data_IF_828882386926
#
_entry.id   IF_828882386926
#
_cell.length_a   1.000
_cell.length_b   1.000
_cell.length_c   1.000
_cell.angle_alpha   90.00
_cell.angle_beta   90.00
_cell.angle_gamma   90.00
#
_symmetry.space_group_name_H-M   'P 1'
#
loop_
_entity.id
_entity.type
_entity.pdbx_description
1 polymer ?
#
# COMPACT_ATOMS: atom_id res chain seq x y z
N UNK A 1 3.82 -3.38 -7.96
CA UNK A 1 2.62 -3.57 -9.60
C UNK A 1 1.70 -3.64 -8.59
N UNK A 2 0.63 -3.10 -9.10
CA UNK A 2 -0.95 -2.66 -8.60
C UNK A 2 -1.90 -3.92 -9.39
N UNK A 3 -2.27 -4.92 -7.77
CA UNK A 3 -2.93 -5.60 -8.48
C UNK A 3 -4.31 -5.13 -9.24
N UNK A 4 -4.68 -6.64 -10.06
CA UNK A 4 -5.60 -6.14 -10.78
C UNK A 4 -7.10 -5.77 -9.92
N UNK A 5 -7.55 -4.37 -10.74
CA UNK A 5 -8.88 -3.58 -10.35
C UNK A 5 -10.02 -4.61 -10.30
N UNK A 6 -9.96 -5.62 -10.43
CA UNK A 6 -10.96 -6.76 -10.73
C UNK A 6 -11.29 -7.52 -9.17
N UNK A 7 -9.92 -7.87 -8.44
CA UNK A 7 -10.47 -8.68 -7.62
C UNK A 7 -10.76 -7.40 -6.54
N UNK A 8 -10.56 -6.09 -6.82
CA UNK A 8 -10.95 -5.17 -5.38
C UNK A 8 -11.93 -4.46 -5.40
N UNK A 9 -12.21 -4.07 -6.78
CA UNK A 9 -13.52 -2.95 -7.06
C UNK A 9 -14.51 -3.38 -7.32
N UNK A 10 -14.26 -4.96 -8.37
CA UNK A 10 -15.34 -5.66 -9.08
C UNK A 10 -15.93 -6.87 -7.93
N UNK A 11 -15.01 -7.64 -7.83
CA UNK A 11 -15.43 -8.89 -6.79
C UNK A 11 -14.59 -8.37 -5.37
N UNK A 12 -14.46 -7.10 -5.24
CA UNK A 12 -14.64 -6.41 -3.58
C UNK A 12 -14.00 -7.66 -2.78
N UNK A 13 -12.90 -8.07 -3.17
CA UNK A 13 -12.24 -9.05 -2.62
C UNK A 13 -12.71 -10.37 -2.36
N UNK A 14 -13.91 -10.86 -2.59
CA UNK A 14 -14.75 -12.21 -2.90
C UNK A 14 -14.46 -13.00 -3.96
N UNK A 15 -14.10 -14.57 -3.65
CA UNK A 15 -13.23 -15.30 -4.46
C UNK A 15 -12.13 -14.88 -5.53
N UNK A 16 -11.40 -14.72 -4.43
CA UNK A 16 -10.05 -14.55 -5.05
C UNK A 16 -9.51 -15.69 -5.99
N UNK A 17 -8.88 -16.63 -5.61
CA UNK A 17 -8.43 -18.33 -5.91
C UNK A 17 -8.17 -17.75 -7.42
N UNK A 18 -9.00 -17.92 -8.33
CA UNK A 18 -9.09 -18.03 -9.52
C UNK A 18 -8.63 -16.46 -10.27
N UNK A 19 -9.20 -15.38 -10.23
CA UNK A 19 -8.57 -14.10 -10.68
C UNK A 19 -7.35 -13.70 -9.91
N UNK A 20 -6.75 -14.15 -8.94
CA UNK A 20 -5.51 -14.01 -8.38
C UNK A 20 -4.21 -15.08 -8.91
N UNK A 21 -4.61 -16.40 -9.08
CA UNK A 21 -4.00 -17.40 -10.55
C UNK A 21 -3.85 -16.32 -11.42
N UNK A 22 -4.59 -16.10 -12.12
CA UNK A 22 -4.49 -15.14 -13.38
C UNK A 22 -3.72 -13.97 -13.39
N UNK A 23 -3.89 -13.04 -12.54
CA UNK A 23 -2.97 -12.33 -12.13
C UNK A 23 -1.52 -12.51 -11.55
N UNK A 24 -1.34 -13.68 -11.28
CA UNK A 24 -0.12 -14.23 -11.19
C UNK A 24 1.21 -14.96 -12.46
N UNK A 25 -0.18 -15.43 -12.90
CA UNK A 25 0.41 -15.58 -14.40
C UNK A 25 0.79 -14.92 -15.27
N UNK A 26 0.07 -13.72 -15.63
CA UNK A 26 -0.17 -12.36 -16.25
C UNK A 26 1.49 -11.66 -15.80
N UNK A 27 1.70 -11.85 -14.34
CA UNK A 27 2.97 -11.63 -13.43
C UNK A 27 4.09 -12.37 -13.80
N UNK A 28 4.09 -13.35 -14.33
CA UNK A 28 4.96 -14.26 -14.50
C UNK A 28 6.52 -13.42 -15.27
N UNK A 29 6.18 -13.02 -16.25
CA UNK A 29 7.42 -12.51 -16.83
C UNK A 29 8.09 -11.35 -16.30
N UNK A 30 7.78 -10.59 -15.10
CA UNK A 30 8.13 -9.84 -14.29
C UNK A 30 9.44 -10.38 -13.32
N UNK A 31 9.49 -12.03 -13.13
CA UNK A 31 10.10 -12.89 -12.36
C UNK A 31 10.86 -12.40 -10.89
N UNK A 32 11.97 -11.91 -10.70
CA UNK A 32 12.52 -11.93 -9.40
C UNK A 32 12.28 -9.69 -8.98
N UNK A 33 11.83 -9.63 -10.56
CA UNK A 33 11.58 -7.86 -10.56
C UNK A 33 10.16 -7.59 -9.51
N UNK A 34 9.78 -8.49 -9.23
CA UNK A 34 8.32 -7.55 -8.71
C UNK A 34 8.47 -7.97 -7.15
N UNK A 35 8.73 -7.41 -6.86
CA UNK A 35 9.38 -7.53 -5.44
C UNK A 35 7.29 -7.21 -4.73
N UNK A 36 6.62 -6.37 -4.94
CA UNK A 36 5.16 -6.05 -3.97
C UNK A 36 4.25 -5.79 -4.91
N UNK A 37 3.12 -6.26 -4.83
CA UNK A 37 1.87 -6.32 -5.33
C UNK A 37 0.89 -5.29 -4.07
N UNK A 38 0.38 -4.29 -5.05
CA UNK A 38 -0.59 -3.89 -4.30
C UNK A 38 -1.94 -3.83 -4.47
N UNK A 39 -2.53 -3.66 -3.53
CA UNK A 39 -3.94 -3.94 -3.66
C UNK A 39 -5.34 -3.35 -3.38
N UNK A 40 -5.01 -1.88 -4.09
CA UNK A 40 -6.32 -0.84 -3.23
C UNK A 40 -7.42 -1.30 -3.82
N UNK A 41 -7.94 -1.06 -2.37
CA UNK A 41 -9.89 -1.16 -2.52
C UNK A 41 -10.77 0.37 -2.80
N UNK A 42 -11.66 0.26 -3.18
CA UNK A 42 -12.59 1.37 -3.48
C UNK A 42 -13.48 1.97 -2.08
N UNK A 43 -13.18 3.61 -1.98
CA UNK A 43 -13.83 3.99 -0.99
C UNK A 43 -15.16 3.50 -0.81
N UNK A 44 -16.14 2.68 -1.34
CA UNK A 44 -17.19 2.32 -1.13
C UNK A 44 -17.31 0.45 -0.39
N UNK A 45 -15.88 0.16 -0.54
CA UNK A 45 -15.98 -1.03 0.35
C UNK A 45 -15.79 -0.98 1.48
N UNK A 46 -16.80 -1.15 2.61
CA UNK A 46 -16.99 -1.28 4.09
C UNK A 46 -15.91 -2.49 4.38
N UNK A 47 -15.72 -2.53 6.04
CA UNK A 47 -15.16 -3.47 6.74
C UNK A 47 -16.14 -4.93 6.10
N UNK A 48 -15.31 -5.76 5.92
CA UNK A 48 -15.71 -7.36 5.47
C UNK A 48 -14.92 -8.47 5.92
N UNK A 49 -14.51 -8.96 7.54
CA UNK A 49 -13.64 -9.67 7.87
C UNK A 49 -13.76 -10.91 7.18
N UNK A 50 -14.83 -11.65 6.92
CA UNK A 50 -14.71 -12.69 6.20
C UNK A 50 -14.09 -12.64 4.64
N UNK A 51 -14.47 -11.66 4.30
CA UNK A 51 -14.21 -11.45 2.84
C UNK A 51 -12.59 -11.18 3.26
N UNK A 52 -11.89 -10.42 3.83
CA UNK A 52 -10.23 -10.18 4.21
C UNK A 52 -9.55 -11.28 4.38
N UNK A 53 -9.98 -12.21 5.31
CA UNK A 53 -9.75 -13.59 5.57
C UNK A 53 -9.56 -14.27 4.75
N UNK A 54 -10.36 -14.27 3.93
CA UNK A 54 -10.69 -15.27 2.37
C UNK A 54 -9.31 -14.59 1.24
N UNK A 55 -9.48 -13.40 1.27
CA UNK A 55 -8.30 -12.77 0.58
C UNK A 55 -7.10 -13.14 0.81
N UNK A 56 -6.84 -12.93 2.02
CA UNK A 56 -5.34 -13.10 2.92
C UNK A 56 -4.92 -14.62 2.53
N UNK A 57 -6.07 -15.33 3.03
CA UNK A 57 -5.59 -16.43 2.89
C UNK A 57 -5.10 -17.64 1.54
N UNK A 58 -5.98 -16.66 0.68
CA UNK A 58 -5.85 -16.66 -0.87
C UNK A 58 -4.06 -16.44 -1.33
N UNK A 59 -4.03 -14.86 -0.86
CA UNK A 59 -2.45 -14.32 -1.23
C UNK A 59 -1.31 -15.39 -1.05
N UNK A 60 -1.55 -16.30 -0.11
CA UNK A 60 -0.51 -17.14 0.45
C UNK A 60 -0.21 -18.49 -0.53
N UNK A 61 -0.73 -18.39 -1.86
CA UNK A 61 -0.68 -18.93 -3.42
C UNK A 61 0.36 -18.42 -4.06
N UNK A 62 0.47 -17.38 -3.80
CA UNK A 62 1.93 -15.98 -4.39
C UNK A 62 3.02 -15.74 -3.81
N UNK A 63 3.77 -16.86 -2.98
CA UNK A 63 4.74 -16.45 -2.10
C UNK A 63 6.10 -16.00 -2.48
N UNK A 64 6.25 -15.74 -4.11
CA UNK A 64 7.11 -15.28 -4.44
C UNK A 64 7.41 -13.39 -4.31
N UNK A 65 5.97 -13.26 -3.90
CA UNK A 65 5.94 -11.48 -3.80
C UNK A 65 5.57 -11.17 -2.54
N UNK A 66 5.95 -9.89 -1.98
CA UNK A 66 4.74 -9.17 -1.19
C UNK A 66 3.88 -9.08 -1.37
N UNK A 67 2.99 -9.05 -0.26
CA UNK A 67 1.29 -7.89 -0.49
C UNK A 67 1.15 -7.07 0.59
N UNK A 68 0.63 -5.73 -0.34
CA UNK A 68 0.42 -4.80 0.58
C UNK A 68 -0.91 -4.62 -0.05
N UNK A 69 -1.88 -4.12 1.43
CA UNK A 69 -3.32 -3.52 1.04
C UNK A 69 -3.33 -2.33 1.39
N UNK A 70 -3.99 -1.46 0.25
CA UNK A 70 -4.52 -0.28 0.63
C UNK A 70 -6.15 0.24 0.59
N UNK A 71 -6.26 0.73 1.70
CA UNK A 71 -7.25 0.54 2.23
C UNK A 71 -7.91 2.06 1.90
N UNK A 72 -9.33 2.12 1.60
CA UNK A 72 -9.70 3.49 0.93
C UNK A 72 -11.34 4.10 1.92
N UNK A 73 -11.47 2.97 2.59
CA UNK A 73 -12.29 3.41 3.84
C UNK A 73 -12.17 3.07 5.19
N UNK A 74 -12.36 4.09 6.20
CA UNK A 74 -11.97 4.46 7.89
C UNK A 74 -12.40 3.11 8.40
N UNK A 75 -13.59 2.32 7.94
CA UNK A 75 -14.58 0.96 8.91
C UNK A 75 -13.17 0.03 8.72
N UNK A 76 -12.16 0.06 8.10
CA UNK A 76 -10.98 -0.82 8.20
C UNK A 76 -9.92 -0.28 9.38
N UNK A 77 -9.78 0.37 9.62
CA UNK A 77 -8.74 1.03 10.68
C UNK A 77 -9.11 0.70 11.71
N UNK A 78 -8.62 -0.86 11.67
CA UNK A 78 -8.98 -1.41 13.11
C UNK A 78 -8.23 -2.71 13.90
N UNK A 79 -7.74 -2.98 14.53
CA UNK A 79 -6.87 -3.87 15.72
C UNK A 79 -7.14 -5.60 15.16
N UNK A 80 -8.09 -5.81 14.59
CA UNK A 80 -8.73 -6.94 14.06
C UNK A 80 -8.43 -7.31 12.75
N UNK A 81 -8.21 -5.95 11.89
CA UNK A 81 -7.76 -5.99 10.91
C UNK A 81 -6.41 -6.02 10.07
N UNK A 82 -5.80 -5.01 11.69
CA UNK A 82 -4.31 -5.09 11.68
C UNK A 82 -3.67 -6.62 11.87
N UNK A 83 -4.42 -7.74 13.11
CA UNK A 83 -4.23 -8.88 13.44
C UNK A 83 -4.14 -9.63 12.20
N UNK A 84 -5.27 -9.47 11.27
CA UNK A 84 -4.81 -10.52 9.99
C UNK A 84 -4.12 -9.83 8.81
N UNK A 85 -3.91 -8.70 8.72
CA UNK A 85 -2.57 -8.88 8.31
C UNK A 85 -1.10 -8.94 8.78
N UNK A 86 -0.93 -8.96 10.02
CA UNK A 86 0.26 -9.15 10.52
C UNK A 86 0.62 -10.62 10.37
N UNK A 87 -0.88 -11.93 10.75
CA UNK A 87 -0.76 -12.90 10.90
C UNK A 87 -0.43 -13.37 9.01
N UNK A 88 -1.00 -13.13 8.28
CA UNK A 88 -0.65 -13.30 6.68
C UNK A 88 0.39 -12.69 6.29
N UNK A 89 1.44 -11.92 7.23
CA UNK A 89 2.53 -11.59 6.61
C UNK A 89 2.00 -10.36 5.35
N UNK A 90 0.55 -9.21 5.31
CA UNK A 90 0.69 -8.65 4.47
C UNK A 90 0.84 -7.47 5.17
N UNK A 91 1.28 -6.12 4.40
CA UNK A 91 1.39 -5.24 4.59
C UNK A 91 0.55 -3.96 4.32
N UNK A 92 0.03 -2.96 6.00
CA UNK A 92 -0.88 -2.25 5.44
C UNK A 92 0.17 -0.60 4.70
N UNK A 93 -0.66 -0.23 3.58
CA UNK A 93 -0.46 0.43 2.82
C UNK A 93 -0.41 1.62 3.40
N UNK A 94 0.20 2.72 4.21
CA UNK A 94 0.00 3.91 4.21
C UNK A 94 0.10 4.75 3.20
N UNK A 95 -1.16 5.43 3.52
CA UNK A 95 -1.38 6.02 1.90
C UNK A 95 -2.25 7.96 2.46
N UNK A 96 -1.19 8.78 2.14
CA UNK A 96 -1.53 9.87 1.91
C UNK A 96 -2.18 10.90 1.41
N UNK A 97 -2.99 11.30 1.25
CA UNK A 97 -4.15 11.97 0.43
C UNK A 97 -5.06 13.23 1.17
N UNK A 98 -5.82 14.24 1.27
CA UNK A 98 -6.53 14.82 1.16
C UNK A 98 -7.62 14.53 1.39
N UNK A 99 -8.00 13.27 0.37
CA UNK A 99 -9.50 12.51 0.24
C UNK A 99 -9.66 11.64 1.26
N UNK A 100 -8.55 10.88 1.47
CA UNK A 100 -9.15 9.70 2.77
C UNK A 100 -8.25 9.94 3.70
N UNK A 101 -8.90 8.86 5.04
CA UNK A 101 -8.09 9.05 6.08
C UNK A 101 -6.71 8.18 5.84
N UNK A 102 -5.45 8.32 6.39
CA UNK A 102 -4.56 7.67 6.28
C UNK A 102 -4.42 6.63 7.57
N UNK A 103 -3.96 5.77 7.55
CA UNK A 103 -4.20 4.28 9.11
C UNK A 103 -2.48 4.17 9.23
N UNK A 104 -1.61 3.93 9.98
CA UNK A 104 -0.39 3.97 10.05
C UNK A 104 -0.05 3.14 10.85
N UNK A 105 -0.90 1.76 10.84
CA UNK A 105 -0.49 0.67 11.60
C UNK A 105 0.53 0.27 10.31
N UNK A 106 1.84 -0.85 11.52
CA UNK A 106 2.54 -1.18 10.89
C UNK A 106 2.25 -3.26 11.47
N UNK A 107 2.07 -3.43 10.17
CA UNK A 107 1.52 -4.92 10.28
C UNK A 107 2.67 -5.81 9.54
N UNK A 108 3.93 -5.63 9.23
CA UNK A 108 5.11 -6.70 9.01
C UNK A 108 6.26 -5.60 8.63
N UNK A 109 7.34 -6.35 8.60
CA UNK A 109 8.99 -5.65 8.59
C UNK A 109 9.01 -4.77 7.39
N UNK A 110 8.12 -5.36 6.02
CA UNK A 110 7.55 -4.40 4.87
C UNK A 110 6.32 -3.35 5.53
N UNK A 111 7.28 -1.61 5.03
CA UNK A 111 6.07 -0.69 5.19
C UNK A 111 5.68 -0.07 3.99
N UNK A 112 4.97 0.07 3.56
CA UNK A 112 4.23 0.44 1.49
C UNK A 112 3.85 1.79 1.93
N UNK A 113 4.56 3.26 1.30
CA UNK A 113 4.18 4.44 1.53
C UNK A 113 3.90 4.60 0.24
N UNK A 114 2.17 5.42 0.22
CA UNK A 114 1.98 6.06 -1.36
C UNK A 114 1.33 7.47 -0.73
N UNK A 115 2.33 8.50 -1.26
CA UNK A 115 2.04 9.72 -1.06
C UNK A 115 1.76 10.54 -2.37
N UNK A 116 -0.12 10.78 -1.89
CA UNK A 116 -0.78 10.94 -3.04
C UNK A 116 -0.80 12.86 -3.22
N UNK A 117 0.16 13.57 -2.51
CA UNK A 117 -0.23 14.96 -1.89
C UNK A 117 -1.20 15.13 -0.82
N UNK A 118 -1.04 16.23 0.10
CA UNK A 118 -1.66 15.86 1.17
C UNK A 118 -2.81 17.51 1.40
N UNK A 119 -2.59 18.30 1.04
CA UNK A 119 -4.13 20.04 0.03
C UNK A 119 -4.64 19.37 -0.96
N UNK A 120 -4.23 18.85 -1.71
CA UNK A 120 -4.81 18.06 -3.53
C UNK A 120 -4.58 16.75 -3.42
N UNK A 121 -5.24 15.89 -3.44
CA UNK A 121 -5.24 14.62 -3.86
C UNK A 121 -4.34 14.25 -5.42
N UNK A 122 -3.33 14.21 -5.38
CA UNK A 122 -2.76 14.08 -7.15
C UNK A 122 -2.18 15.14 -7.58
N UNK A 123 -2.04 16.41 -6.76
CA UNK A 123 -1.75 17.67 -7.36
C UNK A 123 -0.94 18.22 -6.93
N UNK A 124 -0.89 18.26 -4.99
CA UNK A 124 -0.32 18.79 -4.39
C UNK A 124 1.43 17.88 -4.03
N UNK A 125 2.09 19.04 -4.50
CA UNK A 125 3.65 18.91 -4.05
C UNK A 125 3.81 18.50 -2.61
N UNK A 126 4.30 18.15 -2.51
CA UNK A 126 5.09 18.06 -0.39
C UNK A 126 6.14 19.02 -0.50
N UNK A 127 5.95 20.08 0.34
CA UNK A 127 7.13 21.00 0.64
C UNK A 127 8.27 20.69 1.47
N UNK A 128 9.29 20.88 1.85
CA UNK A 128 10.14 20.26 2.87
C UNK A 128 10.26 19.97 4.27
N UNK A 129 9.33 20.44 4.84
CA UNK A 129 8.11 20.16 6.00
C UNK A 129 7.90 19.08 6.10
N UNK A 130 7.07 18.89 5.30
CA UNK A 130 6.10 17.82 4.83
C UNK A 130 7.03 16.53 4.53
N UNK A 131 7.82 16.89 3.85
CA UNK A 131 9.16 15.55 3.68
C UNK A 131 9.92 15.62 4.45
N UNK A 132 10.17 16.32 5.95
CA UNK A 132 10.81 16.62 6.44
C UNK A 132 10.62 15.37 7.26
N UNK A 133 8.74 15.48 7.74
CA UNK A 133 7.94 14.89 8.70
C UNK A 133 8.00 13.69 8.02
N UNK A 134 7.82 13.12 6.98
CA UNK A 134 8.17 11.75 6.42
C UNK A 134 9.30 11.16 6.18
N UNK A 135 10.29 11.88 5.92
CA UNK A 135 11.79 11.17 6.19
C UNK A 135 12.03 10.98 8.05
N UNK A 136 11.74 11.88 8.99
CA UNK A 136 11.69 11.55 10.23
C UNK A 136 11.07 9.83 10.63
N UNK A 137 9.32 9.56 9.98
CA UNK A 137 8.50 8.24 9.90
C UNK A 137 9.40 7.21 9.45
N UNK A 138 10.35 7.47 7.85
CA UNK A 138 11.01 6.57 7.21
C UNK A 138 12.23 5.88 8.07
N UNK A 139 12.79 7.17 9.27
CA UNK A 139 14.40 6.59 10.03
C UNK A 139 13.84 6.02 10.89
N UNK A 140 12.65 6.29 11.56
CA UNK A 140 12.08 5.63 12.77
C UNK A 140 11.59 4.09 12.50
N UNK A 141 11.19 4.05 11.14
CA UNK A 141 11.08 2.31 11.00
C UNK A 141 11.83 2.09 10.09
N UNK A 142 13.38 2.40 9.94
CA UNK A 142 14.43 1.62 9.43
C UNK A 142 15.27 1.55 10.52
N UNK A 143 14.73 2.53 11.94
CA UNK A 143 15.53 1.78 13.10
C UNK A 143 15.26 1.20 13.79
N UNK A 144 13.86 0.52 13.15
CA UNK A 144 12.94 -0.69 14.06
C UNK A 144 13.20 -1.61 13.03
N UNK A 145 13.86 -1.80 12.06
CA UNK A 145 14.41 -3.13 11.61
C UNK A 145 12.87 -3.10 10.16
N UNK A 146 12.44 -2.22 9.65
CA UNK A 146 11.72 -2.44 8.89
C UNK A 146 11.88 -1.66 7.55
N UNK A 147 11.50 -2.11 6.24
CA UNK A 147 11.85 -1.75 5.03
C UNK A 147 10.35 -0.70 4.46
N UNK A 148 10.95 0.06 4.22
CA UNK A 148 10.10 1.12 3.58
C UNK A 148 9.93 1.40 2.53
N UNK A 149 9.24 0.94 2.06
CA UNK A 149 9.15 1.56 0.17
C UNK A 149 7.99 2.62 0.20
N UNK A 150 8.45 3.83 -0.53
CA UNK A 150 8.22 4.99 -0.92
C UNK A 150 7.78 5.31 -2.49
N UNK A 151 6.51 5.51 -2.68
CA UNK A 151 5.84 5.95 -3.89
C UNK A 151 5.42 6.95 -4.31
N UNK A 152 5.90 7.96 -4.60
CA UNK A 152 4.62 9.08 -4.64
C UNK A 152 4.15 9.26 -5.98
N UNK A 153 2.47 9.27 -5.94
CA UNK A 153 1.29 9.58 -7.15
C UNK A 153 1.04 10.84 -7.19
N UNK A 154 1.98 11.60 -6.33
CA UNK A 154 1.58 13.23 -6.85
C UNK A 154 1.86 13.89 -8.02
N UNK A 155 1.24 12.98 -9.20
CA UNK A 155 1.72 13.33 -10.45
C UNK A 155 1.90 14.83 -11.37
N UNK A 156 1.03 15.69 -10.94
CA UNK A 156 0.60 16.93 -11.02
C UNK A 156 2.01 17.55 -11.64
N UNK A 157 1.99 18.59 -12.78
CA UNK A 157 3.01 18.99 -12.79
C UNK A 157 4.98 18.42 -12.57
N UNK A 158 5.13 17.47 -12.39
CA UNK A 158 6.25 16.49 -12.23
C UNK A 158 6.66 16.30 -10.86
N UNK A 159 5.98 17.05 -9.89
CA UNK A 159 5.92 17.04 -8.49
C UNK A 159 6.79 15.98 -7.76
N UNK A 160 5.83 14.48 -8.40
CA UNK A 160 6.39 13.41 -7.84
C UNK A 160 7.96 12.78 -7.88
N UNK A 161 8.53 13.29 -9.20
CA UNK A 161 9.92 13.11 -9.18
C UNK A 161 10.71 13.96 -8.11
N UNK A 162 10.33 15.14 -8.34
CA UNK A 162 11.36 16.46 -7.11
C UNK A 162 11.22 16.02 -6.15
N UNK A 163 9.89 15.60 -5.38
CA UNK A 163 9.67 15.28 -3.78
C UNK A 163 10.58 14.02 -3.89
N UNK A 164 10.42 12.62 -4.48
CA UNK A 164 11.24 11.54 -4.18
C UNK A 164 12.50 12.11 -4.52
N UNK A 165 13.26 12.85 -5.39
CA UNK A 165 15.18 13.09 -5.30
C UNK A 165 14.77 13.79 -3.76
N UNK A 166 13.99 14.57 -3.51
CA UNK A 166 14.45 15.58 -2.86
C UNK A 166 14.47 14.48 -1.41
N UNK A 167 12.88 13.71 -0.70
CA UNK A 167 12.97 13.04 0.17
C UNK A 167 14.89 11.70 0.24
N UNK A 168 15.03 11.56 -0.87
CA UNK A 168 16.23 10.90 -1.08
C UNK A 168 17.41 11.52 -0.43
N UNK A 169 17.80 12.54 -0.86
CA UNK A 169 18.24 13.77 0.06
C UNK A 169 18.73 13.48 1.14
N UNK A 170 17.36 14.16 1.56
CA UNK A 170 17.19 14.02 3.27
C UNK A 170 17.25 12.72 3.95
N UNK A 171 16.97 12.07 3.49
CA UNK A 171 17.04 10.43 4.07
C UNK A 171 19.25 9.64 4.23
N UNK A 172 19.62 10.14 3.51
CA UNK A 172 20.80 10.53 3.48
C UNK A 172 20.88 9.29 2.53
#
# INVERSE_FOLDING_TARGET
MKGHRYLTHVKRLAEPEQPLQQSREAAAGLGGKLAVVLWQTPRSLHKDMARLQNFAHALAAWPEVRHALEFRHVSWFDDEVAVCLCTHRIANCWSDAADWPLWNAVTTDLVYLRLHGHARTYASAYDDGELGDWAGKVRDLQAQGRDAHVYFDNTAAGAALHNALRLKEMLG
#
